data_IF_467498022831
#
_entry.id   IF_467498022831
#
_cell.length_a   1.000
_cell.length_b   1.000
_cell.length_c   1.000
_cell.angle_alpha   90.00
_cell.angle_beta   90.00
_cell.angle_gamma   90.00
#
_symmetry.space_group_name_H-M   'P 1'
#
loop_
_entity.id
_entity.type
_entity.pdbx_description
1 polymer ?
#
# COMPACT_ATOMS: atom_id res chain seq x y z
N UNK A 1 22.67 -19.18 -29.43
CA UNK A 1 21.54 -19.81 -28.25
C UNK A 1 21.68 -19.74 -27.12
N UNK A 2 21.92 -18.75 -26.03
CA UNK A 2 22.27 -18.78 -24.59
C UNK A 2 20.89 -18.38 -24.26
N UNK A 3 20.74 -18.41 -22.57
CA UNK A 3 19.51 -19.50 -22.52
C UNK A 3 18.33 -18.30 -22.03
N UNK A 4 17.69 -18.92 -21.56
CA UNK A 4 16.27 -17.64 -21.53
C UNK A 4 16.27 -18.00 -19.63
N UNK A 5 17.19 -18.22 -18.88
CA UNK A 5 17.18 -18.34 -17.20
C UNK A 5 17.28 -17.34 -16.65
N UNK A 6 17.94 -16.09 -17.30
CA UNK A 6 18.91 -15.13 -16.57
C UNK A 6 17.30 -13.99 -16.51
N UNK A 7 15.95 -14.06 -17.73
CA UNK A 7 15.00 -13.41 -17.30
C UNK A 7 14.19 -13.26 -15.86
N UNK A 8 14.05 -15.37 -15.54
CA UNK A 8 13.50 -15.64 -14.73
C UNK A 8 13.77 -15.36 -13.44
N UNK A 9 14.99 -14.91 -13.37
CA UNK A 9 15.62 -14.74 -12.03
C UNK A 9 15.56 -13.55 -11.74
N UNK A 10 15.63 -12.53 -13.01
CA UNK A 10 15.81 -11.29 -12.83
C UNK A 10 14.46 -10.79 -12.45
N UNK A 11 12.72 -11.26 -13.22
CA UNK A 11 11.61 -11.18 -12.68
C UNK A 11 11.14 -11.46 -10.83
N UNK A 12 11.88 -12.62 -11.02
CA UNK A 12 11.44 -13.25 -9.36
C UNK A 12 12.30 -12.22 -8.57
N UNK A 13 13.67 -12.23 -8.46
CA UNK A 13 14.24 -10.40 -7.86
C UNK A 13 13.21 -9.34 -7.82
N UNK A 14 12.18 -8.88 -8.43
CA UNK A 14 11.96 -7.78 -8.97
C UNK A 14 10.54 -8.03 -8.10
N UNK A 15 10.09 -8.98 -7.66
CA UNK A 15 8.83 -9.21 -7.36
C UNK A 15 9.01 -8.94 -5.82
N UNK A 16 10.37 -10.00 -5.22
CA UNK A 16 10.97 -10.01 -4.03
C UNK A 16 10.63 -8.52 -3.16
N UNK A 17 11.87 -7.65 -4.51
CA UNK A 17 11.82 -6.40 -4.05
C UNK A 17 10.31 -5.32 -3.61
N UNK A 18 9.15 -5.63 -4.60
CA UNK A 18 8.39 -5.02 -4.69
C UNK A 18 7.07 -5.32 -2.99
N UNK A 19 6.84 -6.78 -3.36
CA UNK A 19 6.60 -7.22 -2.04
C UNK A 19 7.56 -6.42 -0.77
N UNK A 20 8.36 -6.69 -0.83
CA UNK A 20 9.42 -5.71 0.39
C UNK A 20 9.07 -4.64 0.61
N UNK A 21 8.93 -3.83 -0.64
CA UNK A 21 7.96 -2.44 -0.77
C UNK A 21 7.10 -2.12 0.08
N UNK A 22 5.98 -3.08 -0.45
CA UNK A 22 4.39 -2.70 0.36
C UNK A 22 4.79 -3.47 1.52
N UNK A 23 5.21 -4.30 2.26
CA UNK A 23 4.96 -5.02 3.38
C UNK A 23 5.54 -3.68 4.55
N UNK A 24 6.67 -3.17 3.62
CA UNK A 24 7.31 -1.43 4.56
C UNK A 24 6.75 -0.33 4.74
N UNK A 25 5.83 -0.39 3.58
CA UNK A 25 4.74 0.75 3.53
C UNK A 25 3.59 0.25 4.54
N UNK A 26 3.32 -0.84 4.56
CA UNK A 26 2.18 -1.46 5.62
C UNK A 26 2.29 -0.99 7.29
N UNK A 27 4.02 -1.49 7.31
CA UNK A 27 4.24 -0.83 8.75
C UNK A 27 4.29 0.66 8.48
N UNK A 28 4.79 1.37 8.00
CA UNK A 28 4.57 2.83 7.97
C UNK A 28 3.34 3.21 7.90
N UNK A 29 2.16 2.42 7.30
CA UNK A 29 0.72 3.09 7.34
C UNK A 29 0.34 2.69 8.82
N UNK A 30 0.74 1.53 9.61
CA UNK A 30 0.05 1.14 10.84
C UNK A 30 0.80 2.10 11.61
N UNK A 31 1.77 2.44 11.94
CA UNK A 31 2.60 3.24 12.10
C UNK A 31 2.40 4.87 12.92
N UNK A 32 1.52 5.17 11.44
CA UNK A 32 1.12 6.73 11.47
C UNK A 32 -0.59 6.67 12.27
N UNK A 33 -0.53 5.43 11.61
CA UNK A 33 -1.92 4.88 12.41
C UNK A 33 -2.01 5.27 13.96
N UNK A 34 -1.30 4.21 14.69
CA UNK A 34 -0.97 4.55 15.75
C UNK A 34 -0.61 5.71 16.16
N UNK A 35 -0.24 6.55 15.33
CA UNK A 35 0.27 8.10 15.92
C UNK A 35 -0.81 8.95 15.99
N UNK A 36 -1.61 9.17 14.89
CA UNK A 36 -2.77 9.46 14.74
C UNK A 36 -3.92 9.34 15.68
N UNK A 37 -3.79 8.42 16.31
CA UNK A 37 -4.71 7.62 17.44
C UNK A 37 -4.10 7.41 18.70
N UNK A 38 -2.98 7.90 18.99
CA UNK A 38 -1.71 7.96 20.16
C UNK A 38 -3.19 7.98 21.50
N UNK A 39 -3.93 9.01 21.76
CA UNK A 39 -4.84 10.00 22.39
C UNK A 39 -5.83 9.03 22.69
N UNK A 40 -6.47 8.47 21.89
CA UNK A 40 -7.65 7.88 21.30
C UNK A 40 -7.87 6.56 22.27
N UNK A 41 -6.64 5.96 23.29
CA UNK A 41 -6.93 4.39 23.51
C UNK A 41 -6.99 3.60 23.08
N UNK A 42 -7.23 3.10 21.90
CA UNK A 42 -8.02 2.55 21.09
C UNK A 42 -7.21 1.03 21.76
N UNK A 43 -7.68 0.07 21.54
CA UNK A 43 -7.80 -1.54 22.17
C UNK A 43 -7.09 -2.44 20.32
N UNK A 44 -7.01 -1.90 19.46
CA UNK A 44 -6.90 -2.10 17.95
C UNK A 44 -6.45 -0.94 16.89
N UNK A 45 -5.05 -1.48 16.92
CA UNK A 45 -4.40 -0.45 15.78
C UNK A 45 -4.29 -0.93 14.29
N UNK A 46 -4.79 -2.04 14.21
CA UNK A 46 -4.86 -2.88 13.02
C UNK A 46 -5.45 -1.70 11.78
N UNK A 47 -4.74 -1.61 10.44
CA UNK A 47 -5.13 -0.60 9.70
C UNK A 47 -6.79 -1.28 9.14
N UNK A 48 -7.05 -2.58 9.00
CA UNK A 48 -8.34 -2.89 8.66
C UNK A 48 -9.33 -2.36 9.64
N UNK A 49 -9.36 -2.06 10.74
CA UNK A 49 -10.06 -2.19 11.82
C UNK A 49 -10.44 -0.19 11.45
N UNK A 50 -9.10 0.03 11.33
CA UNK A 50 -9.21 1.79 11.85
C UNK A 50 -9.81 2.45 10.65
N UNK A 51 -9.57 1.67 9.48
CA UNK A 51 -9.58 2.78 8.20
C UNK A 51 -11.02 1.44 7.49
N UNK A 52 -12.02 1.00 8.61
CA UNK A 52 -12.97 0.20 7.95
C UNK A 52 -14.26 1.44 8.29
N UNK A 53 -15.18 1.84 7.18
CA UNK A 53 -16.56 2.58 7.56
C UNK A 53 -17.04 2.70 8.54
N UNK A 54 -17.52 1.46 9.27
CA UNK A 54 -17.44 1.63 11.10
C UNK A 54 -16.55 1.37 11.68
N UNK A 55 -15.16 1.86 11.46
CA UNK A 55 -14.01 2.58 12.47
C UNK A 55 -14.13 3.48 13.50
N UNK A 56 -13.37 3.42 14.54
CA UNK A 56 -13.70 4.12 15.55
C UNK A 56 -13.81 6.11 15.15
N UNK A 57 -14.87 6.47 15.87
CA UNK A 57 -15.63 7.86 15.38
C UNK A 57 -14.21 8.89 15.58
N UNK A 58 -12.97 8.97 14.76
CA UNK A 58 -11.81 9.69 15.20
C UNK A 58 -11.60 10.80 13.70
N UNK A 59 -11.33 12.13 14.29
CA UNK A 59 -11.57 13.05 12.71
C UNK A 59 -10.34 12.91 11.81
N UNK A 60 -9.24 12.20 12.49
CA UNK A 60 -7.93 12.16 11.64
C UNK A 60 -8.55 10.99 10.58
N UNK A 61 -8.99 9.75 11.56
CA UNK A 61 -9.87 8.31 10.56
C UNK A 61 -10.71 8.54 10.32
N UNK A 62 -11.68 9.40 10.03
CA UNK A 62 -12.34 9.72 9.18
C UNK A 62 -11.96 10.45 7.78
N UNK A 63 -11.03 11.75 7.95
CA UNK A 63 -10.28 12.24 6.47
C UNK A 63 -9.04 11.06 5.67
N UNK A 64 -8.86 10.06 7.03
CA UNK A 64 -8.35 8.90 6.03
C UNK A 64 -9.08 7.80 5.33
N UNK A 65 -10.39 7.64 6.23
CA UNK A 65 -11.49 6.93 5.27
C UNK A 65 -11.72 7.98 4.04
N UNK A 66 -12.09 8.87 4.40
CA UNK A 66 -12.41 9.85 3.08
C UNK A 66 -11.68 9.87 2.23
N UNK A 67 -10.20 9.71 2.09
CA UNK A 67 -8.63 9.98 1.36
C UNK A 67 -8.92 8.23 0.82
N UNK A 68 -9.07 7.55 1.50
CA UNK A 68 -9.24 5.97 1.11
C UNK A 68 -10.42 5.70 0.10
N UNK A 69 -11.58 6.55 0.47
CA UNK A 69 -12.88 5.87 -0.37
C UNK A 69 -12.41 6.88 -2.01
N UNK A 70 -11.56 7.60 -2.02
CA UNK A 70 -11.12 8.43 -3.42
C UNK A 70 -10.49 7.30 -4.39
N UNK A 71 -11.19 6.90 -5.12
CA UNK A 71 -10.29 5.89 -6.10
C UNK A 71 -8.76 6.25 -6.85
N UNK A 72 -8.59 7.37 -7.22
CA UNK A 72 -7.56 8.24 -7.25
C UNK A 72 -6.31 8.48 -6.19
N UNK A 73 -6.78 8.32 -5.13
CA UNK A 73 -5.69 8.30 -3.73
C UNK A 73 -4.74 7.29 -3.55
N UNK A 74 -3.53 8.00 -2.82
CA UNK A 74 -2.97 6.84 -2.84
C UNK A 74 -2.75 5.77 -1.69
N UNK A 75 -3.79 6.13 -0.94
CA UNK A 75 -4.39 5.42 0.76
C UNK A 75 -5.57 4.16 -0.34
N UNK A 76 -6.30 4.75 -1.12
CA UNK A 76 -7.21 3.41 -2.10
C UNK A 76 -6.21 2.39 -2.98
N UNK A 77 -5.63 2.60 -3.50
CA UNK A 77 -4.54 2.17 -4.28
C UNK A 77 -3.93 0.95 -3.71
N UNK A 78 -3.16 1.41 -2.15
CA UNK A 78 -2.21 1.11 -1.19
C UNK A 78 -2.76 -0.13 -0.48
N UNK A 79 -3.80 0.26 0.15
CA UNK A 79 -4.84 -0.74 0.78
C UNK A 79 -5.47 -1.68 -0.27
N UNK A 80 -5.90 -1.45 -1.54
CA UNK A 80 -6.23 -2.48 -2.64
C UNK A 80 -4.92 -3.39 -2.67
N UNK A 81 -3.44 -2.71 -2.66
CA UNK A 81 -2.61 -3.40 -2.96
C UNK A 81 -2.23 -4.37 -1.37
N UNK A 82 -2.45 -4.33 -0.58
CA UNK A 82 -2.53 -5.03 0.86
C UNK A 82 -3.48 -6.26 0.97
N UNK A 83 -4.68 -5.65 0.42
CA UNK A 83 -5.27 -6.38 0.71
C UNK A 83 -5.04 -7.56 -0.83
N UNK A 84 -4.36 -7.11 -1.65
CA UNK A 84 -3.76 -8.47 -2.43
C UNK A 84 -2.50 -9.42 -1.82
N UNK A 85 -1.70 -8.57 -1.58
CA UNK A 85 -0.43 -9.13 -0.79
C UNK A 85 -0.98 -10.15 0.31
N UNK A 86 -2.15 -10.07 1.20
CA UNK A 86 -2.83 -10.64 2.46
C UNK A 86 -3.30 -11.80 1.73
N UNK A 87 -3.93 -12.06 0.16
CA UNK A 87 -4.92 -12.74 -0.13
C UNK A 87 -3.82 -14.10 0.17
N UNK A 88 -4.42 -15.41 -0.29
CA UNK A 88 -3.97 -16.68 -0.52
C UNK A 88 -3.42 -16.59 -2.25
N UNK A 89 -3.60 -16.00 -2.80
CA UNK A 89 -3.38 -15.83 -4.65
C UNK A 89 -1.79 -14.65 -4.20
N UNK A 90 -1.16 -14.53 -2.95
CA UNK A 90 0.42 -14.56 -2.99
C UNK A 90 1.07 -14.04 -4.13
N UNK A 91 2.06 -13.35 -4.77
CA UNK A 91 2.70 -12.78 -6.09
C UNK A 91 2.74 -13.61 -7.15
N UNK A 92 3.07 -14.91 -6.98
CA UNK A 92 3.12 -16.28 -7.77
C UNK A 92 1.78 -16.03 -9.03
N UNK A 93 0.56 -15.46 -8.47
CA UNK A 93 -0.53 -15.89 -9.20
C UNK A 93 -0.44 -14.43 -10.30
N UNK A 94 0.06 -13.71 -10.41
CA UNK A 94 0.35 -12.44 -11.38
C UNK A 94 0.87 -13.04 -12.68
N UNK A 95 2.03 -14.19 -12.92
CA UNK A 95 2.44 -15.18 -13.40
C UNK A 95 1.32 -15.69 -14.28
N UNK A 96 0.06 -16.11 -13.88
CA UNK A 96 -0.55 -16.96 -14.42
C UNK A 96 -1.78 -17.09 -15.31
N UNK A 97 -2.33 -15.48 -15.14
CA UNK A 97 -3.48 -14.97 -15.69
C UNK A 97 -3.26 -14.65 -17.24
N UNK A 98 -2.31 -14.77 -17.53
CA UNK A 98 -2.02 -14.50 -19.50
C UNK A 98 -0.82 -14.74 -20.14
N UNK A 99 -1.03 -16.08 -20.62
CA UNK A 99 0.24 -16.76 -21.69
C UNK A 99 0.09 -16.50 -22.89
N UNK A 100 -0.99 -15.76 -23.43
CA UNK A 100 -0.98 -15.15 -24.37
C UNK A 100 -0.63 -13.56 -24.69
N UNK A 101 -0.22 -13.01 -23.22
CA UNK A 101 0.25 -11.42 -23.64
C UNK A 101 1.24 -11.33 -22.56
N UNK A 102 2.34 -11.66 -23.18
CA UNK A 102 4.04 -11.19 -22.75
C UNK A 102 4.07 -9.99 -23.57
N UNK A 103 3.14 -9.21 -21.96
CA UNK A 103 3.54 -7.55 -22.58
C UNK A 103 4.67 -6.90 -21.62
N UNK A 104 6.26 -7.34 -21.85
CA UNK A 104 6.83 -7.07 -21.12
C UNK A 104 6.51 -5.39 -21.23
N UNK A 105 6.06 -4.75 -20.56
CA UNK A 105 5.55 -3.02 -20.51
C UNK A 105 4.87 -2.80 -19.14
N UNK A 106 4.33 -3.75 -18.23
CA UNK A 106 3.62 -3.43 -16.96
C UNK A 106 4.28 -3.36 -16.26
N UNK A 107 5.62 -3.84 -16.12
CA UNK A 107 6.37 -4.00 -14.46
C UNK A 107 6.91 -2.74 -13.92
N UNK A 108 7.68 -1.91 -14.99
CA UNK A 108 7.57 -0.53 -14.75
C UNK A 108 7.15 0.22 -14.01
N UNK A 109 5.53 -0.10 -14.53
CA UNK A 109 4.65 0.78 -13.74
C UNK A 109 4.11 0.60 -11.95
N UNK A 110 4.86 -0.60 -11.53
CA UNK A 110 4.56 -0.65 -10.45
C UNK A 110 5.31 -0.17 -9.42
N UNK A 111 6.32 -0.12 -9.74
CA UNK A 111 7.53 0.79 -9.03
C UNK A 111 7.37 1.90 -9.20
N UNK A 112 7.30 2.72 -10.39
CA UNK A 112 6.87 4.20 -10.73
C UNK A 112 5.09 4.29 -9.93
N UNK A 113 4.41 3.86 -9.66
CA UNK A 113 3.26 4.21 -8.73
C UNK A 113 3.50 4.25 -7.47
N UNK A 114 4.78 3.05 -6.61
CA UNK A 114 5.53 3.16 -5.70
C UNK A 114 5.50 4.01 -5.18
N UNK A 115 6.67 4.62 -6.12
CA UNK A 115 7.54 5.96 -6.08
C UNK A 115 6.24 7.31 -5.99
N UNK A 116 5.38 7.29 -7.07
CA UNK A 116 4.73 8.19 -6.89
C UNK A 116 3.30 8.64 -6.04
N UNK A 117 2.70 7.21 -5.16
CA UNK A 117 2.21 7.00 -3.72
C UNK A 117 2.90 7.54 -2.57
N UNK A 118 4.29 6.83 -2.43
CA UNK A 118 5.25 7.27 -1.56
C UNK A 118 5.49 9.13 -1.34
N UNK A 119 5.56 9.75 -2.35
CA UNK A 119 5.56 10.85 -2.32
C UNK A 119 4.45 11.77 -1.87
N UNK A 120 3.41 11.29 -2.57
CA UNK A 120 1.78 11.58 -1.97
C UNK A 120 1.32 11.50 -0.87
N UNK A 121 1.61 9.94 -0.46
CA UNK A 121 1.52 9.69 0.93
C UNK A 121 2.67 10.50 1.99
N UNK A 122 3.83 11.06 2.18
CA UNK A 122 4.39 11.94 2.65
C UNK A 122 3.87 13.21 2.92
N UNK A 123 3.68 13.33 1.56
CA UNK A 123 2.53 15.41 1.67
C UNK A 123 1.53 15.21 2.36
N UNK A 124 0.74 14.09 2.02
CA UNK A 124 -0.51 14.18 2.91
C UNK A 124 -0.71 13.59 4.22
N UNK A 125 0.58 13.13 4.73
CA UNK A 125 1.09 12.57 6.20
C UNK A 125 1.52 13.83 7.03
N UNK A 126 2.48 14.69 6.50
CA UNK A 126 2.77 15.99 7.26
C UNK A 126 1.51 16.94 7.59
N UNK A 127 0.92 16.88 6.18
CA UNK A 127 -0.18 18.16 6.49
C UNK A 127 -1.12 17.26 8.00
N UNK A 128 -1.54 16.26 7.35
CA UNK A 128 -1.81 14.67 9.04
C UNK A 128 -1.46 15.62 10.18
N UNK A 129 0.08 15.40 10.78
CA UNK A 129 0.42 15.59 11.80
C UNK A 129 0.65 17.39 12.15
N UNK A 130 0.83 17.93 10.96
CA UNK A 130 0.23 19.48 11.42
C UNK A 130 -0.62 19.69 11.93
N UNK A 131 -1.53 19.47 11.68
CA UNK A 131 -3.46 19.51 11.69
C UNK A 131 -3.38 18.40 13.56
N UNK A 132 -2.79 17.51 13.45
CA UNK A 132 -2.91 17.23 15.05
C UNK A 132 -2.15 17.94 16.45
N UNK A 133 -1.21 18.64 15.73
CA UNK A 133 -0.35 19.03 17.01
C UNK A 133 -1.04 20.88 17.23
N UNK A 134 -2.13 21.05 16.88
CA UNK A 134 -2.75 21.75 16.69
C UNK A 134 -4.07 21.99 17.74
N UNK A 135 -4.16 21.22 18.40
CA UNK A 135 -5.43 20.23 18.96
C UNK A 135 -4.95 20.05 20.70
#
# INVERSE_FOLDING_TARGET
MLPSGDDEHAQSRQMALEESALAHFELALESLLREVTEHARLSEHHWRVLLAHDGPALAELQRLRDLKAQPESWLNWLVVQLERLHSDDGAARRATHNPAVIAVGNQTGLREQLLDNLQAAKREIGALRETSLEW
#
